data_IF_475647641706
#
_entry.id   IF_475647641706
#
_cell.length_a   1.000
_cell.length_b   1.000
_cell.length_c   1.000
_cell.angle_alpha   90.00
_cell.angle_beta   90.00
_cell.angle_gamma   90.00
#
_symmetry.space_group_name_H-M   'P 1'
#
loop_
_entity.id
_entity.type
_entity.pdbx_description
1 polymer ?
#
# COMPACT_ATOMS: atom_id res chain seq x y z
N UNK A 1 -10.89 70.88 -25.70
CA UNK A 1 -11.48 71.61 -24.17
C UNK A 1 -10.75 70.91 -22.76
N UNK A 2 -9.41 70.64 -22.70
CA UNK A 2 -9.04 71.31 -21.42
C UNK A 2 -9.67 70.61 -20.36
N UNK A 3 -8.79 70.25 -19.22
CA UNK A 3 -7.43 70.15 -18.44
C UNK A 3 -7.53 68.78 -17.61
N UNK A 4 -6.59 67.79 -17.39
CA UNK A 4 -5.54 68.08 -16.65
C UNK A 4 -6.13 68.35 -15.05
N UNK A 5 -5.49 67.35 -14.09
CA UNK A 5 -3.78 67.21 -13.09
C UNK A 5 -3.69 66.14 -12.87
N UNK A 6 -2.26 65.83 -12.50
CA UNK A 6 -1.59 65.42 -12.02
C UNK A 6 -1.60 65.06 -10.23
N UNK A 7 -1.22 64.15 -9.56
CA UNK A 7 -0.67 64.26 -8.11
C UNK A 7 -0.27 62.86 -8.11
N UNK A 8 1.01 62.68 -8.08
CA UNK A 8 2.03 61.68 -7.67
C UNK A 8 2.12 62.29 -6.45
N UNK A 9 2.19 61.10 -5.33
CA UNK A 9 3.13 61.41 -4.24
C UNK A 9 4.04 59.51 -3.83
N UNK A 10 4.93 59.50 -3.50
CA UNK A 10 6.26 58.58 -4.04
C UNK A 10 5.59 57.58 -2.89
N UNK A 11 6.67 56.55 -3.36
CA UNK A 11 7.06 55.21 -2.83
C UNK A 11 8.32 55.56 -1.64
N UNK A 12 7.95 55.28 -0.28
CA UNK A 12 9.10 55.13 0.61
C UNK A 12 9.45 53.68 0.97
N UNK A 13 10.38 53.29 0.53
CA UNK A 13 11.23 51.60 0.62
C UNK A 13 11.86 51.91 1.90
N UNK A 14 11.76 51.68 2.62
CA UNK A 14 12.96 50.92 3.57
C UNK A 14 13.53 49.60 4.36
N UNK A 15 14.75 49.20 3.65
CA UNK A 15 14.80 47.75 3.72
C UNK A 15 15.24 47.16 5.60
N UNK A 16 14.30 46.19 6.43
CA UNK A 16 14.70 45.56 7.08
C UNK A 16 15.79 44.45 6.40
N UNK A 17 16.86 44.09 7.35
CA UNK A 17 18.18 43.47 7.57
C UNK A 17 17.57 42.69 8.23
N UNK A 18 18.51 40.99 7.83
CA UNK A 18 18.21 39.93 8.89
C UNK A 18 19.06 39.96 9.96
N UNK A 19 18.34 39.78 11.41
CA UNK A 19 19.36 39.85 12.24
C UNK A 19 19.44 38.35 12.67
N UNK A 20 20.53 37.53 12.19
CA UNK A 20 21.14 36.17 12.47
C UNK A 20 20.99 36.05 13.89
N UNK A 21 20.47 35.12 14.31
CA UNK A 21 20.56 34.32 15.81
C UNK A 21 21.58 33.21 15.80
N UNK A 22 22.72 32.93 15.83
CA UNK A 22 23.30 31.88 16.78
C UNK A 22 23.01 31.38 17.87
N UNK A 23 23.02 29.85 17.48
CA UNK A 23 22.87 29.36 19.21
C UNK A 23 24.55 28.70 18.86
N UNK A 24 24.46 28.11 19.99
CA UNK A 24 26.57 27.94 20.10
C UNK A 24 26.45 26.30 19.73
N UNK A 25 27.35 25.49 19.38
CA UNK A 25 27.78 24.65 19.03
C UNK A 25 28.53 23.88 20.41
N UNK A 26 28.09 23.10 20.90
CA UNK A 26 28.70 22.30 21.69
C UNK A 26 29.92 21.49 21.41
N UNK A 27 31.04 21.13 21.47
CA UNK A 27 31.66 20.21 21.25
C UNK A 27 31.52 18.74 21.44
N UNK A 28 31.19 17.68 21.05
CA UNK A 28 31.58 16.39 21.08
C UNK A 28 32.72 16.04 21.33
N UNK A 29 33.51 15.65 22.59
CA UNK A 29 34.77 14.90 22.76
C UNK A 29 34.40 13.33 22.24
N UNK A 30 35.17 12.90 21.33
CA UNK A 30 35.83 11.93 21.30
C UNK A 30 36.86 11.45 22.06
N UNK A 31 36.40 10.16 22.81
CA UNK A 31 37.45 9.33 23.45
C UNK A 31 37.71 8.36 23.01
N UNK A 32 39.08 8.27 22.40
CA UNK A 32 39.40 7.15 21.68
C UNK A 32 39.59 6.22 23.36
N UNK A 33 39.62 4.76 23.04
CA UNK A 33 40.45 3.85 23.44
C UNK A 33 40.17 2.53 23.62
N UNK A 34 41.44 2.06 22.70
CA UNK A 34 42.03 1.03 22.39
C UNK A 34 42.09 -0.03 23.39
N UNK A 35 41.16 -1.42 23.13
CA UNK A 35 41.79 -2.59 24.03
C UNK A 35 41.54 -4.00 23.18
N UNK A 36 42.22 -4.55 22.34
CA UNK A 36 42.23 -5.70 21.95
C UNK A 36 41.86 -6.67 22.96
N UNK A 37 41.60 -7.67 22.41
CA UNK A 37 41.32 -9.07 23.57
C UNK A 37 40.20 -10.15 23.89
N UNK A 38 40.52 -11.16 23.16
CA UNK A 38 39.80 -12.36 23.64
C UNK A 38 39.00 -13.08 22.83
N UNK A 39 38.46 -13.42 22.04
CA UNK A 39 37.65 -14.60 21.74
C UNK A 39 37.58 -15.75 22.88
N UNK A 40 36.64 -16.20 23.28
CA UNK A 40 36.35 -17.69 24.15
C UNK A 40 35.02 -18.06 23.55
N UNK A 41 35.01 -18.73 23.46
CA UNK A 41 34.21 -19.97 23.16
C UNK A 41 33.21 -20.47 24.21
N UNK A 42 32.32 -20.31 25.40
CA UNK A 42 31.54 -21.22 26.01
C UNK A 42 30.65 -21.96 25.95
N UNK A 43 30.76 -23.04 25.42
CA UNK A 43 30.26 -24.31 25.76
C UNK A 43 29.87 -24.26 26.87
N UNK A 44 28.35 -24.43 27.22
CA UNK A 44 27.45 -24.66 28.71
C UNK A 44 26.86 -26.54 28.43
N UNK A 45 27.70 -27.28 28.63
CA UNK A 45 27.50 -28.67 28.59
C UNK A 45 26.83 -28.67 29.96
N UNK A 46 25.92 -29.16 30.21
CA UNK A 46 25.28 -29.08 31.65
C UNK A 46 24.68 -30.62 32.19
N UNK A 47 25.91 -30.89 32.80
CA UNK A 47 25.49 -32.56 33.08
C UNK A 47 24.69 -32.80 34.01
N UNK A 48 23.34 -33.12 33.70
CA UNK A 48 22.15 -33.05 34.91
C UNK A 48 22.77 -34.75 35.73
N UNK A 49 23.15 -34.82 36.94
CA UNK A 49 22.71 -36.08 37.80
C UNK A 49 21.59 -36.16 38.58
N UNK A 50 21.02 -37.02 38.18
CA UNK A 50 19.47 -37.87 38.61
C UNK A 50 20.09 -38.07 39.97
N UNK A 51 19.37 -37.94 41.35
CA UNK A 51 19.47 -37.85 42.85
C UNK A 51 18.11 -38.34 42.78
N UNK A 52 17.64 -39.64 42.67
CA UNK A 52 16.37 -40.27 43.05
C UNK A 52 16.42 -39.58 44.80
N UNK A 53 15.20 -39.40 44.69
CA UNK A 53 14.52 -39.30 46.03
C UNK A 53 12.81 -39.41 45.45
N UNK A 54 12.57 -40.31 46.42
CA UNK A 54 11.30 -41.15 45.86
C UNK A 54 10.47 -40.35 46.95
N UNK A 55 9.38 -39.51 46.79
CA UNK A 55 8.44 -38.84 47.81
C UNK A 55 7.24 -38.62 46.49
N UNK A 56 6.07 -39.27 46.85
CA UNK A 56 4.82 -39.08 46.13
C UNK A 56 4.05 -37.68 46.87
N UNK A 57 4.24 -36.76 45.79
CA UNK A 57 3.72 -35.26 45.92
C UNK A 57 3.25 -34.89 44.66
N UNK A 58 1.98 -34.41 44.36
CA UNK A 58 1.41 -34.06 43.10
C UNK A 58 2.50 -33.52 42.55
N UNK A 59 3.03 -33.99 40.86
CA UNK A 59 3.83 -33.40 40.12
C UNK A 59 2.43 -32.68 39.31
N UNK A 60 2.24 -31.39 39.48
CA UNK A 60 1.54 -30.72 39.25
C UNK A 60 2.89 -29.67 38.42
N UNK A 61 2.79 -30.80 36.89
CA UNK A 61 3.36 -30.68 35.70
C UNK A 61 2.93 -28.87 35.49
N UNK A 62 3.40 -27.35 36.34
CA UNK A 62 3.48 -26.70 35.27
C UNK A 62 4.06 -26.72 34.27
N UNK A 63 3.54 -27.07 33.20
CA UNK A 63 3.88 -26.65 31.58
C UNK A 63 3.67 -25.26 31.84
N UNK A 64 4.99 -24.69 32.01
CA UNK A 64 4.86 -23.23 31.80
C UNK A 64 4.94 -23.20 30.46
N UNK A 65 3.98 -23.49 29.82
CA UNK A 65 3.92 -23.42 28.37
C UNK A 65 3.67 -21.70 28.14
N UNK A 66 5.40 -21.65 27.36
CA UNK A 66 5.61 -20.40 27.14
C UNK A 66 4.99 -20.33 25.37
N UNK A 67 3.48 -20.36 25.91
CA UNK A 67 2.92 -19.31 24.79
C UNK A 67 3.67 -18.11 24.77
N UNK A 68 5.01 -18.17 23.62
CA UNK A 68 5.63 -17.00 23.10
C UNK A 68 3.91 -16.67 22.29
N UNK A 69 3.83 -15.71 22.66
CA UNK A 69 1.98 -14.98 21.95
C UNK A 69 3.07 -14.77 21.07
N UNK A 70 2.48 -14.86 19.47
CA UNK A 70 2.86 -14.64 18.43
C UNK A 70 2.45 -13.13 18.59
N UNK A 71 2.92 -12.28 18.68
CA UNK A 71 2.87 -11.12 18.81
C UNK A 71 1.24 -10.15 17.88
N UNK A 72 1.41 -10.54 16.73
CA UNK A 72 0.41 -10.74 15.82
C UNK A 72 0.08 -12.34 15.11
N UNK A 73 -1.70 -12.05 15.02
CA UNK A 73 -2.22 -13.34 14.01
C UNK A 73 -1.43 -13.60 13.00
N UNK A 74 -0.96 -14.93 12.31
CA UNK A 74 -0.76 -15.53 11.10
C UNK A 74 -2.24 -15.32 10.29
N UNK A 75 -2.53 -14.77 8.74
CA UNK A 75 -3.88 -15.03 7.68
C UNK A 75 -4.19 -16.72 8.10
N UNK A 76 -4.60 -17.14 8.27
CA UNK A 76 -5.08 -18.38 8.66
C UNK A 76 -6.41 -18.75 7.44
N UNK A 77 -6.52 -19.58 6.50
CA UNK A 77 -7.26 -20.25 6.00
C UNK A 77 -9.23 -20.20 7.00
N UNK A 78 -10.12 -20.25 6.63
CA UNK A 78 -11.26 -20.54 6.74
C UNK A 78 -11.19 -19.16 7.93
N UNK A 79 -11.04 -18.15 7.34
CA UNK A 79 -11.63 -16.95 8.00
C UNK A 79 -12.92 -16.38 7.74
N UNK A 80 -13.99 -15.84 8.01
CA UNK A 80 -15.38 -15.82 8.53
C UNK A 80 -15.59 -13.99 8.12
N UNK A 81 -15.15 -13.78 7.17
CA UNK A 81 -15.34 -12.24 6.35
C UNK A 81 -16.48 -11.63 7.07
N UNK A 82 -16.97 -10.73 7.91
CA UNK A 82 -17.94 -9.70 8.31
C UNK A 82 -17.78 -8.38 7.40
N UNK A 83 -19.25 -8.34 7.01
CA UNK A 83 -19.28 -6.93 6.40
C UNK A 83 -20.06 -6.16 6.64
N UNK A 84 -19.81 -4.42 6.90
CA UNK A 84 -19.09 -3.90 6.79
C UNK A 84 -17.60 -4.06 7.78
N UNK A 85 -17.63 -4.76 8.99
CA UNK A 85 -16.85 -4.18 9.71
C UNK A 85 -14.98 -4.40 8.78
N UNK A 86 -15.17 -5.65 8.21
CA UNK A 86 -13.86 -6.21 7.29
C UNK A 86 -13.21 -5.15 6.12
N UNK A 87 -13.95 -4.12 6.19
CA UNK A 87 -13.25 -2.94 5.75
C UNK A 87 -12.69 -1.66 6.33
N UNK A 88 -12.35 -2.15 8.01
CA UNK A 88 -11.65 -1.14 8.83
C UNK A 88 -10.35 -1.61 9.57
N UNK A 89 -10.10 -1.57 10.03
CA UNK A 89 -8.91 -1.78 11.21
C UNK A 89 -9.21 -3.14 11.35
N UNK A 90 -7.72 -4.28 11.33
CA UNK A 90 -7.17 -5.44 11.77
C UNK A 90 -5.51 -5.96 12.79
N UNK A 91 -6.19 -4.95 13.91
CA UNK A 91 -5.01 -4.44 14.78
C UNK A 91 -4.31 -6.16 14.96
N UNK A 92 -4.84 -6.99 14.99
CA UNK A 92 -4.36 -7.94 15.25
C UNK A 92 -3.25 -8.80 14.20
N UNK A 93 -2.97 -8.27 13.36
CA UNK A 93 -2.61 -8.56 12.13
C UNK A 93 -0.79 -7.13 12.00
N UNK A 94 -0.18 -7.28 12.10
CA UNK A 94 0.98 -6.88 11.77
C UNK A 94 1.17 -5.72 10.37
N UNK A 95 0.72 -5.85 9.49
CA UNK A 95 0.23 -5.08 8.24
C UNK A 95 -0.45 -5.18 7.99
N UNK A 96 -1.63 -4.18 7.21
CA UNK A 96 -2.38 -3.70 6.74
C UNK A 96 -2.19 -2.66 5.21
N UNK A 97 -3.32 -3.15 4.36
CA UNK A 97 -3.62 -1.62 3.70
C UNK A 97 -4.42 -1.36 2.79
N UNK A 98 -4.79 -0.38 2.47
CA UNK A 98 -6.04 -0.31 1.82
C UNK A 98 -5.44 0.55 0.82
N UNK A 99 -5.57 0.14 -0.90
CA UNK A 99 -5.37 0.90 -1.81
C UNK A 99 -6.05 1.23 -2.96
N UNK A 100 -6.36 2.31 -3.29
CA UNK A 100 -7.11 2.83 -4.34
C UNK A 100 -6.64 3.20 -5.78
N UNK A 101 -7.04 2.58 -6.79
CA UNK A 101 -6.67 2.86 -7.85
C UNK A 101 -7.38 3.18 -8.65
N UNK A 102 -7.80 4.19 -10.18
CA UNK A 102 -9.01 4.19 -10.73
C UNK A 102 -8.72 4.98 -12.00
N UNK A 103 -9.16 5.07 -12.98
CA UNK A 103 -9.09 5.43 -14.48
C UNK A 103 -10.43 6.54 -14.15
N UNK A 104 -10.28 7.91 -14.94
CA UNK A 104 -11.14 9.10 -14.92
C UNK A 104 -10.97 9.36 -15.90
N UNK A 105 -12.41 10.45 -16.43
CA UNK A 105 -12.16 11.40 -17.75
C UNK A 105 -13.38 12.19 -16.98
N UNK A 106 -12.72 13.71 -17.45
CA UNK A 106 -13.13 15.06 -17.21
C UNK A 106 -14.52 15.41 -18.45
N UNK A 107 -14.96 16.06 -17.64
CA UNK A 107 -15.93 16.94 -18.90
C UNK A 107 -15.65 17.24 -20.08
N UNK A 108 -14.34 17.24 -20.54
CA UNK A 108 -13.83 18.07 -21.67
C UNK A 108 -13.29 16.37 -22.34
N UNK A 109 -13.43 15.26 -22.00
CA UNK A 109 -12.62 13.94 -22.00
C UNK A 109 -11.58 13.53 -22.09
N UNK A 110 -10.98 14.49 -20.89
CA UNK A 110 -9.00 14.01 -21.00
C UNK A 110 -9.01 12.89 -20.02
N UNK A 111 -7.90 12.15 -20.35
CA UNK A 111 -8.00 10.78 -19.16
C UNK A 111 -7.05 11.16 -18.17
N UNK A 112 -7.34 10.92 -17.19
CA UNK A 112 -6.85 10.88 -16.09
C UNK A 112 -6.54 9.34 -15.13
N UNK A 113 -5.61 8.92 -14.52
CA UNK A 113 -5.30 7.88 -13.50
C UNK A 113 -4.98 8.19 -12.12
N UNK A 114 -5.67 7.96 -11.37
CA UNK A 114 -5.02 7.87 -9.62
C UNK A 114 -4.69 6.69 -9.11
N UNK A 115 -3.74 6.77 -7.93
CA UNK A 115 -3.35 6.00 -6.98
C UNK A 115 -3.92 6.40 -5.48
N UNK A 116 -4.15 5.90 -4.67
CA UNK A 116 -4.16 6.59 -2.88
C UNK A 116 -4.28 5.42 -2.27
N UNK A 117 -3.50 5.60 -1.78
CA UNK A 117 -3.00 3.92 -0.79
C UNK A 117 -2.51 4.55 0.66
N UNK A 118 -2.99 3.54 1.71
CA UNK A 118 -2.27 3.91 2.90
C UNK A 118 -2.45 2.56 3.74
N UNK A 119 -0.82 2.60 3.98
CA UNK A 119 -0.07 1.43 4.38
C UNK A 119 -0.40 1.82 6.33
N UNK A 120 -0.28 0.59 7.17
CA UNK A 120 -0.21 0.70 8.45
C UNK A 120 0.43 -0.94 8.69
N UNK A 121 1.74 -0.48 9.48
CA UNK A 121 2.77 -1.24 9.81
C UNK A 121 2.74 -1.31 11.53
N UNK A 122 2.70 -2.57 11.75
CA UNK A 122 2.37 -1.89 13.32
C UNK A 122 3.95 -2.48 13.64
N UNK A 123 4.14 -1.87 14.94
CA UNK A 123 5.67 -2.04 15.91
C UNK A 123 5.76 -3.14 17.33
N UNK A 124 5.24 -1.91 18.02
CA UNK A 124 5.85 -2.63 19.26
C UNK A 124 4.10 -2.66 20.35
N UNK A 125 3.47 -4.17 20.12
CA UNK A 125 1.54 -3.94 20.99
C UNK A 125 2.20 -4.25 22.45
N UNK A 126 3.34 -4.29 22.73
CA UNK A 126 3.79 -4.22 24.45
C UNK A 126 4.19 -3.21 25.19
N UNK A 127 4.13 -2.00 24.26
CA UNK A 127 4.36 -0.15 24.86
C UNK A 127 3.46 -0.44 25.29
N UNK A 128 3.46 0.25 27.02
CA UNK A 128 2.46 0.90 27.96
C UNK A 128 1.48 2.00 26.86
N UNK A 129 0.24 2.03 27.12
CA UNK A 129 -0.43 3.03 26.78
C UNK A 129 -0.44 4.31 27.12
N UNK A 130 0.13 4.67 25.81
CA UNK A 130 -0.17 6.25 25.70
C UNK A 130 -0.34 6.96 24.22
N UNK A 131 -0.99 8.14 24.56
CA UNK A 131 -1.15 8.74 23.34
C UNK A 131 0.51 9.59 22.30
N UNK A 132 1.31 9.02 23.23
CA UNK A 132 2.78 9.57 22.44
C UNK A 132 3.53 7.74 22.28
N UNK A 133 2.87 6.93 22.68
CA UNK A 133 3.42 5.58 21.77
C UNK A 133 3.62 5.34 20.67
N UNK A 134 4.69 4.86 20.07
CA UNK A 134 4.52 4.52 18.72
C UNK A 134 3.90 3.32 18.37
N UNK A 135 2.80 2.56 18.10
CA UNK A 135 2.32 1.39 17.65
C UNK A 135 2.33 0.86 16.55
N UNK A 136 1.56 1.66 15.77
CA UNK A 136 1.65 1.49 14.10
C UNK A 136 2.07 3.10 13.96
N UNK A 137 2.61 2.83 12.43
CA UNK A 137 3.57 3.47 11.45
C UNK A 137 2.48 3.56 10.37
N UNK A 138 2.67 4.45 10.04
CA UNK A 138 1.65 4.98 8.52
C UNK A 138 2.38 5.52 7.35
N UNK A 139 2.66 4.65 6.73
CA UNK A 139 2.79 5.38 5.23
C UNK A 139 1.29 5.58 4.29
N UNK A 140 1.79 6.44 3.50
CA UNK A 140 0.64 6.54 2.38
C UNK A 140 1.15 7.60 0.86
N UNK A 141 0.84 6.99 0.34
CA UNK A 141 1.03 6.92 -1.51
C UNK A 141 0.28 7.97 -2.39
N UNK A 142 0.51 8.99 -2.90
CA UNK A 142 -0.80 9.27 -3.69
C UNK A 142 -0.01 9.74 -5.15
N UNK A 143 -0.85 9.14 -6.12
CA UNK A 143 -0.57 8.98 -7.32
C UNK A 143 -1.36 9.98 -8.15
N UNK A 144 -1.23 10.72 -9.10
CA UNK A 144 -2.19 10.53 -10.53
C UNK A 144 -1.19 11.23 -11.81
N UNK A 145 -1.83 10.35 -12.55
CA UNK A 145 -1.34 10.68 -14.26
C UNK A 145 -2.40 11.51 -14.89
N UNK A 146 -1.76 12.96 -15.33
CA UNK A 146 -2.60 13.47 -16.38
C UNK A 146 -2.46 12.47 -17.83
N UNK A 147 -3.37 11.51 -18.05
CA UNK A 147 -2.22 10.59 -19.60
C UNK A 147 -2.40 12.05 -20.30
N UNK A 148 -3.53 12.48 -20.77
CA UNK A 148 -4.10 13.44 -22.04
C UNK A 148 -2.88 14.53 -21.80
N UNK A 149 -2.17 14.91 -20.76
CA UNK A 149 -1.34 15.96 -20.49
C UNK A 149 -0.62 15.33 -20.35
N UNK A 150 0.46 14.20 -20.51
CA UNK A 150 1.19 13.29 -20.55
C UNK A 150 2.21 14.00 -18.89
N UNK A 151 1.68 13.63 -18.01
CA UNK A 151 2.16 14.37 -16.67
C UNK A 151 2.23 12.90 -15.74
N UNK A 152 3.22 12.89 -14.72
CA UNK A 152 2.77 12.37 -13.65
C UNK A 152 3.10 12.87 -12.45
N UNK A 153 2.40 12.71 -11.40
CA UNK A 153 2.15 13.75 -10.18
C UNK A 153 2.08 12.51 -9.37
N UNK A 154 3.62 12.44 -8.41
CA UNK A 154 3.43 11.43 -7.10
C UNK A 154 3.92 12.41 -5.33
N UNK A 155 3.06 11.68 -4.28
CA UNK A 155 4.10 12.38 -3.01
C UNK A 155 3.80 11.09 -1.90
N UNK A 156 4.15 11.06 -1.32
CA UNK A 156 4.85 10.24 -0.26
C UNK A 156 4.32 10.48 1.19
N UNK A 157 3.60 10.23 2.11
CA UNK A 157 3.37 10.25 3.97
C UNK A 157 4.10 9.67 4.52
N UNK A 158 4.90 9.60 5.45
CA UNK A 158 5.01 8.73 6.72
C UNK A 158 4.98 8.97 7.88
N UNK A 159 3.99 8.32 8.68
CA UNK A 159 3.41 9.51 9.65
C UNK A 159 3.47 8.38 10.85
N UNK A 160 3.31 8.62 12.37
CA UNK A 160 3.13 7.90 13.37
C UNK A 160 2.04 7.86 13.64
N UNK A 161 1.25 6.78 14.30
CA UNK A 161 0.32 6.89 14.91
C UNK A 161 0.00 7.81 15.88
N UNK A 162 -0.72 8.71 16.24
CA UNK A 162 -1.16 9.63 17.20
C UNK A 162 -1.62 11.16 16.78
N UNK A 163 -1.99 11.67 17.95
CA UNK A 163 -3.18 13.17 17.92
C UNK A 163 -3.24 13.27 16.77
N UNK A 164 -4.28 13.59 15.79
CA UNK A 164 -4.06 14.04 14.78
C UNK A 164 -3.32 13.56 13.21
N UNK A 165 -2.10 13.04 13.50
CA UNK A 165 -1.06 12.33 12.39
C UNK A 165 -1.50 11.56 11.50
N UNK A 166 -2.00 10.27 11.82
CA UNK A 166 -1.93 9.61 11.33
C UNK A 166 -2.77 8.52 11.89
N UNK A 167 -3.76 7.49 11.39
CA UNK A 167 -4.99 6.30 12.15
C UNK A 167 -5.61 5.76 10.82
N UNK A 168 -6.27 4.78 12.21
CA UNK A 168 -7.77 4.28 11.89
C UNK A 168 -8.67 5.18 13.09
N UNK A 169 -10.05 5.05 12.40
CA UNK A 169 -10.99 5.30 13.68
C UNK A 169 -12.19 4.93 12.80
N UNK A 170 -12.67 3.94 14.09
CA UNK A 170 -13.70 3.07 13.60
C UNK A 170 -15.52 3.77 13.71
N UNK A 171 -15.09 4.11 14.82
CA UNK A 171 -16.46 5.37 14.94
C UNK A 171 -16.72 6.33 13.68
N UNK A 172 -15.84 6.95 13.17
CA UNK A 172 -16.02 7.79 12.07
C UNK A 172 -15.62 7.12 10.62
N UNK A 173 -15.29 5.87 10.97
CA UNK A 173 -15.43 4.94 9.61
C UNK A 173 -13.92 5.97 8.78
N UNK A 174 -13.03 6.01 9.22
CA UNK A 174 -11.88 6.76 8.58
C UNK A 174 -10.35 6.26 8.75
N UNK A 175 -10.05 6.15 7.78
CA UNK A 175 -8.51 5.98 7.62
C UNK A 175 -7.78 7.38 6.93
N UNK A 176 -6.77 7.22 7.63
CA UNK A 176 -5.51 8.93 7.22
C UNK A 176 -4.30 8.90 7.54
N UNK A 177 -3.91 10.23 6.81
CA UNK A 177 -2.53 10.25 6.71
C UNK A 177 -2.04 11.71 6.60
N UNK A 178 -2.12 12.58 7.79
CA UNK A 178 -2.31 13.91 7.50
C UNK A 178 -3.89 14.59 7.22
N UNK A 179 -3.62 15.56 5.70
CA UNK A 179 -5.13 16.04 5.64
C UNK A 179 -5.18 14.59 3.95
N UNK A 180 -4.71 13.55 4.04
CA UNK A 180 -4.88 12.42 3.10
C UNK A 180 -5.83 11.65 3.84
N UNK A 181 -6.89 10.93 3.33
CA UNK A 181 -8.27 10.57 3.89
C UNK A 181 -9.22 9.64 3.32
N UNK A 182 -9.33 8.80 3.67
CA UNK A 182 -10.58 7.76 2.96
C UNK A 182 -11.70 7.72 4.53
N UNK A 183 -13.08 7.76 3.98
CA UNK A 183 -14.21 7.64 4.69
C UNK A 183 -15.49 6.83 4.37
N UNK A 184 -15.61 5.91 4.76
CA UNK A 184 -16.58 5.21 4.38
C UNK A 184 -18.38 5.80 4.91
N UNK A 185 -19.30 6.38 3.80
CA UNK A 185 -19.99 7.10 4.42
C UNK A 185 -21.55 5.66 4.38
N UNK A 186 -21.30 5.15 3.88
CA UNK A 186 -21.85 3.75 4.01
C UNK A 186 -21.37 2.63 3.57
N UNK A 187 -22.09 1.25 3.74
CA UNK A 187 -21.52 0.02 3.51
C UNK A 187 -20.69 0.13 1.78
N UNK A 188 -21.30 0.88 0.85
CA UNK A 188 -21.00 1.15 -0.55
C UNK A 188 -21.00 2.38 -1.06
N UNK A 189 -20.92 3.08 -0.19
CA UNK A 189 -20.08 4.73 -0.44
C UNK A 189 -18.88 5.42 0.13
N UNK A 190 -17.70 5.26 -0.34
CA UNK A 190 -16.47 5.26 0.13
C UNK A 190 -16.22 7.31 -0.42
N UNK A 191 -15.34 8.10 0.61
CA UNK A 191 -15.46 9.68 0.23
C UNK A 191 -13.47 9.25 0.21
N UNK A 192 -12.69 9.89 -1.23
CA UNK A 192 -11.53 9.98 -1.14
C UNK A 192 -11.51 11.27 -0.89
N UNK A 193 -10.16 11.88 -0.12
CA UNK A 193 -9.45 13.11 0.07
C UNK A 193 -8.29 13.35 0.18
N UNK A 194 -7.72 13.79 -0.78
CA UNK A 194 -6.30 14.15 -0.65
C UNK A 194 -5.41 15.59 -1.03
N UNK A 195 -5.25 16.08 -0.56
CA UNK A 195 -4.47 17.90 -0.91
C UNK A 195 -2.91 16.93 -0.79
N UNK A 196 -2.40 17.55 -1.83
CA UNK A 196 -1.13 17.38 -2.40
C UNK A 196 -0.57 19.70 -2.65
N UNK A 197 0.27 20.16 -2.46
CA UNK A 197 0.61 21.40 -3.16
C UNK A 197 0.59 21.51 -4.73
N UNK A 198 0.96 20.28 -5.33
CA UNK A 198 0.60 20.29 -7.05
C UNK A 198 -0.65 19.91 -7.41
N UNK A 199 -1.38 18.89 -6.70
CA UNK A 199 -2.85 18.53 -7.41
C UNK A 199 -3.74 18.14 -5.94
N UNK A 200 -5.04 18.30 -6.14
CA UNK A 200 -5.93 17.22 -5.39
C UNK A 200 -7.08 15.98 -5.68
N UNK A 201 -7.46 15.38 -5.02
CA UNK A 201 -8.33 14.41 -4.97
C UNK A 201 -9.42 14.79 -4.07
N UNK A 202 -10.54 14.71 -4.51
CA UNK A 202 -11.62 15.22 -4.31
C UNK A 202 -13.40 14.14 -4.48
N UNK A 203 -13.29 12.43 -4.35
CA UNK A 203 -13.76 11.44 -4.96
C UNK A 203 -14.93 10.97 -4.09
N UNK A 204 -16.31 10.59 -4.51
CA UNK A 204 -16.53 9.74 -4.73
C UNK A 204 -16.80 8.78 -5.36
N UNK A 205 -17.05 7.26 -4.33
CA UNK A 205 -16.67 6.41 -4.61
C UNK A 205 -17.82 5.45 -4.75
N UNK A 206 -18.70 4.46 -5.26
CA UNK A 206 -20.03 3.70 -5.17
C UNK A 206 -19.62 2.29 -5.64
N UNK A 207 -20.38 1.97 -4.70
CA UNK A 207 -19.48 0.26 -5.13
C UNK A 207 -20.61 -0.29 -6.02
N UNK A 208 -20.02 -1.07 -7.17
CA UNK A 208 -21.25 -1.66 -7.93
C UNK A 208 -21.77 -3.08 -8.40
N UNK A 209 -20.58 -4.23 -6.81
CA UNK A 209 -20.56 -4.94 -6.60
C UNK A 209 -20.36 -5.52 -5.27
N UNK A 210 -20.12 -6.59 -4.72
CA UNK A 210 -20.05 -7.07 -3.53
C UNK A 210 -18.84 -7.22 -3.80
N UNK A 211 -18.02 -7.05 -2.36
CA UNK A 211 -16.68 -7.11 -1.72
C UNK A 211 -16.38 -8.91 -2.36
N UNK A 212 -14.81 -8.94 -3.38
CA UNK A 212 -14.67 -10.14 -4.08
C UNK A 212 -13.27 -10.19 -2.83
N UNK A 213 -13.81 -11.78 -2.59
CA UNK A 213 -12.23 -11.97 -1.51
C UNK A 213 -11.32 -13.56 -2.15
N UNK A 214 -10.19 -13.20 -2.41
CA UNK A 214 -9.68 -13.56 -3.33
C UNK A 214 -8.77 -14.90 -2.47
N UNK A 215 -7.93 -15.59 -3.32
CA UNK A 215 -7.24 -16.52 -2.81
C UNK A 215 -8.52 -18.33 -2.70
N UNK A 216 -7.88 -18.76 -1.72
CA UNK A 216 -8.79 -19.96 -1.58
C UNK A 216 -9.20 -20.23 0.17
N UNK A 217 -10.21 -20.57 0.50
CA UNK A 217 -10.72 -20.87 1.69
C UNK A 217 -10.42 -19.50 2.61
N UNK A 218 -10.58 -18.47 2.00
CA UNK A 218 -10.54 -17.01 2.39
C UNK A 218 -8.83 -16.70 2.83
N UNK A 219 -8.25 -17.22 2.13
CA UNK A 219 -7.08 -16.41 2.29
C UNK A 219 -6.21 -16.55 0.86
N UNK A 220 -5.20 -15.58 0.28
CA UNK A 220 -4.48 -15.41 -0.73
C UNK A 220 -3.00 -15.70 -0.43
N UNK A 221 -2.78 -17.29 -1.02
CA UNK A 221 -1.60 -17.64 -0.40
C UNK A 221 -0.21 -17.17 -1.31
N UNK A 222 0.93 -16.72 -0.64
CA UNK A 222 2.11 -15.96 -1.38
C UNK A 222 3.37 -16.46 -1.42
N UNK A 223 3.20 -17.66 -0.31
CA UNK A 223 4.51 -18.55 -0.44
C UNK A 223 4.01 -19.67 0.56
N UNK A 224 5.40 -20.93 0.52
CA UNK A 224 5.31 -22.04 1.36
C UNK A 224 4.96 -21.81 2.66
N UNK A 225 4.06 -22.25 3.50
CA UNK A 225 4.31 -22.63 5.05
C UNK A 225 2.87 -21.91 5.21
N UNK A 226 2.33 -22.49 6.67
CA UNK A 226 1.03 -22.18 7.36
C UNK A 226 0.99 -20.16 7.79
N UNK A 227 0.51 -19.69 6.94
CA UNK A 227 0.45 -18.43 7.78
C UNK A 227 1.22 -17.27 6.61
N UNK A 228 1.94 -18.04 5.81
CA UNK A 228 2.50 -17.24 4.38
C UNK A 228 1.46 -16.62 3.42
N UNK A 229 0.48 -15.65 4.03
CA UNK A 229 -0.87 -15.68 3.08
C UNK A 229 -1.09 -13.71 3.70
N UNK A 230 -2.45 -13.72 2.65
CA UNK A 230 -3.01 -12.44 2.99
C UNK A 230 -4.78 -12.98 3.29
N UNK A 231 -5.59 -12.15 4.17
CA UNK A 231 -6.79 -11.54 3.92
C UNK A 231 -6.85 -10.51 3.01
N UNK A 232 -7.43 -10.99 1.84
CA UNK A 232 -7.54 -10.26 0.49
C UNK A 232 -8.44 -9.98 0.40
N UNK A 233 -9.38 -8.64 0.44
CA UNK A 233 -10.68 -8.57 -0.26
C UNK A 233 -10.45 -7.13 -1.28
N UNK A 234 -11.33 -7.47 -2.20
CA UNK A 234 -11.52 -5.70 -3.23
C UNK A 234 -12.99 -5.96 -3.20
N UNK A 235 -12.91 -4.44 -3.58
CA UNK A 235 -14.06 -4.10 -4.22
C UNK A 235 -13.64 -3.44 -6.05
N UNK A 236 -14.43 -3.97 -6.63
CA UNK A 236 -13.34 -4.50 -7.91
C UNK A 236 -13.94 -3.43 -9.04
N UNK A 237 -15.38 -2.88 -8.63
CA UNK A 237 -15.99 -1.92 -9.40
C UNK A 237 -16.77 -0.98 -8.99
N UNK A 238 -16.00 -0.08 -8.47
CA UNK A 238 -16.67 1.21 -8.16
C UNK A 238 -16.77 2.63 -9.02
N UNK A 239 -17.89 2.89 -9.22
CA UNK A 239 -18.27 4.23 -9.88
C UNK A 239 -17.56 5.17 -9.42
N UNK A 240 -16.87 6.40 -10.02
CA UNK A 240 -16.23 7.66 -9.89
C UNK A 240 -17.18 8.87 -9.92
N UNK A 241 -17.17 9.66 -9.04
CA UNK A 241 -17.66 10.81 -9.21
C UNK A 241 -17.07 11.85 -8.34
N UNK A 242 -16.38 13.28 -9.00
CA UNK A 242 -15.90 14.22 -8.35
C UNK A 242 -15.02 15.52 -8.51
N UNK A 243 -14.23 15.66 -8.40
CA UNK A 243 -13.08 16.92 -8.39
C UNK A 243 -12.09 16.44 -8.58
N UNK A 244 -10.70 16.71 -9.63
CA UNK A 244 -9.56 16.36 -9.18
C UNK A 244 -8.81 18.00 -9.77
N UNK A 245 -8.19 18.55 -9.20
CA UNK A 245 -7.97 19.95 -8.97
C UNK A 245 -6.30 19.38 -9.83
N UNK A 246 -5.46 20.17 -10.74
CA UNK A 246 -4.00 20.13 -11.40
C UNK A 246 -3.62 21.85 -11.21
N UNK A 247 -2.33 22.29 -10.39
CA UNK A 247 -2.56 23.46 -10.22
C UNK A 247 -3.34 24.21 -9.83
N UNK A 248 -4.29 25.00 -10.82
CA UNK A 248 -5.24 25.60 -10.67
C UNK A 248 -6.68 25.35 -11.20
N UNK A 249 -6.24 24.20 -12.15
CA UNK A 249 -7.00 23.63 -13.32
C UNK A 249 -8.12 22.90 -12.40
N UNK A 250 -9.66 23.26 -12.57
CA UNK A 250 -10.44 21.82 -11.25
C UNK A 250 -11.20 21.47 -12.70
N UNK A 251 -11.18 20.41 -12.89
CA UNK A 251 -11.46 18.89 -13.18
C UNK A 251 -13.00 18.23 -12.66
N UNK A 252 -13.87 18.55 -13.05
CA UNK A 252 -14.76 17.17 -12.90
C UNK A 252 -14.63 16.64 -13.88
N UNK A 253 -14.87 15.11 -12.58
CA UNK A 253 -14.71 13.83 -13.38
C UNK A 253 -15.26 12.79 -12.88
N UNK A 254 -15.49 11.73 -14.14
CA UNK A 254 -16.30 10.44 -13.67
C UNK A 254 -15.47 9.57 -13.91
N UNK A 255 -15.77 8.36 -13.52
CA UNK A 255 -14.87 7.23 -14.01
C UNK A 255 -15.25 6.11 -13.53
N UNK A 256 -14.58 4.87 -13.28
CA UNK A 256 -14.15 3.59 -12.23
C UNK A 256 -12.93 3.61 -11.80
N UNK A 257 -13.05 2.54 -10.73
CA UNK A 257 -11.94 2.80 -9.46
C UNK A 257 -11.88 1.46 -8.84
N UNK A 258 -11.18 1.16 -8.38
CA UNK A 258 -10.84 -0.18 -7.43
C UNK A 258 -10.35 -0.52 -6.08
N UNK A 259 -10.71 -0.78 -5.38
CA UNK A 259 -10.18 -0.98 -4.09
C UNK A 259 -9.63 -2.29 -3.68
N UNK A 260 -8.66 -2.38 -3.08
CA UNK A 260 -8.10 -3.43 -2.35
C UNK A 260 -7.35 -3.03 -1.03
N UNK A 261 -8.02 -4.31 -0.05
CA UNK A 261 -7.80 -4.48 1.09
C UNK A 261 -7.24 -5.73 1.47
N UNK A 262 -5.91 -5.34 2.07
CA UNK A 262 -4.96 -6.75 2.73
C UNK A 262 -4.80 -6.27 3.97
N UNK A 263 -4.94 -7.39 4.52
CA UNK A 263 -4.39 -7.78 6.50
C UNK A 263 -3.69 -9.50 6.51
N UNK A 264 -2.32 -9.05 6.93
CA UNK A 264 -1.57 -10.14 7.58
C UNK A 264 -0.34 -9.80 8.12
N UNK A 265 0.25 -11.09 8.45
CA UNK A 265 1.79 -10.36 9.37
C UNK A 265 3.03 -11.32 9.07
N UNK A 266 3.10 -12.55 7.81
CA UNK A 266 3.83 -12.98 7.09
C UNK A 266 3.20 -13.09 5.43
N UNK A 267 4.46 -12.65 4.39
CA UNK A 267 3.51 -12.83 3.25
C UNK A 267 4.64 -13.27 2.31
N UNK A 268 5.66 -12.85 1.93
CA UNK A 268 6.58 -13.21 0.95
C UNK A 268 7.86 -13.96 1.85
N UNK A 269 8.24 -15.07 1.24
CA UNK A 269 9.89 -15.44 1.58
C UNK A 269 10.82 -14.70 0.96
N UNK A 270 12.49 -14.71 1.79
CA UNK A 270 13.32 -14.15 1.24
C UNK A 270 13.65 -14.24 -0.10
N UNK A 271 13.62 -15.85 -0.56
CA UNK A 271 13.64 -15.67 -2.30
C UNK A 271 12.82 -14.93 -2.93
N UNK A 272 11.83 -14.42 -2.85
CA UNK A 272 10.61 -13.42 -3.46
C UNK A 272 11.55 -11.61 -3.35
N UNK A 273 11.56 -11.45 -5.19
CA UNK A 273 12.09 -10.03 -4.64
C UNK A 273 10.56 -8.83 -5.52
N UNK A 274 9.96 -9.29 -5.46
CA UNK A 274 8.49 -8.53 -5.61
C UNK A 274 7.32 -9.00 -6.41
N UNK A 275 6.44 -8.14 -6.94
CA UNK A 275 5.51 -9.00 -7.34
C UNK A 275 5.48 -8.25 -8.94
N UNK A 276 4.44 -8.47 -9.78
CA UNK A 276 3.55 -7.71 -11.00
C UNK A 276 2.45 -8.15 -10.81
N UNK A 277 1.69 -7.12 -10.21
CA UNK A 277 -0.57 -7.32 -10.10
C UNK A 277 -0.89 -6.46 -11.08
N UNK A 278 -2.07 -6.87 -11.31
CA UNK A 278 -2.87 -6.24 -12.18
C UNK A 278 -4.36 -6.35 -11.83
N UNK A 279 -5.31 -4.82 -11.60
CA UNK A 279 -6.84 -4.87 -11.72
C UNK A 279 -7.30 -4.92 -13.12
N UNK A 280 -7.94 -5.57 -13.89
CA UNK A 280 -8.39 -5.42 -15.13
C UNK A 280 -9.89 -5.23 -15.42
N UNK A 281 -10.46 -3.86 -15.28
CA UNK A 281 -11.78 -3.87 -15.28
C UNK A 281 -12.04 -4.12 -17.13
N UNK A 282 -13.20 -5.20 -17.59
CA UNK A 282 -13.38 -5.64 -18.78
C UNK A 282 -14.84 -4.73 -18.75
N UNK A 283 -14.83 -4.33 -20.59
CA UNK A 283 -15.74 -3.09 -20.95
C UNK A 283 -17.28 -4.37 -20.78
N UNK A 284 -17.26 -5.97 -20.98
CA UNK A 284 -18.30 -6.68 -20.70
C UNK A 284 -18.72 -7.16 -19.30
N UNK A 285 -18.40 -6.21 -18.22
CA UNK A 285 -18.90 -6.26 -16.81
C UNK A 285 -17.63 -6.97 -15.91
N UNK A 286 -16.58 -7.69 -16.38
CA UNK A 286 -16.15 -8.84 -15.92
C UNK A 286 -14.74 -8.42 -14.97
N UNK A 287 -14.02 -8.86 -14.04
CA UNK A 287 -13.10 -8.16 -13.55
C UNK A 287 -11.71 -9.18 -13.59
N UNK A 288 -10.46 -8.76 -13.92
CA UNK A 288 -9.38 -9.90 -13.36
C UNK A 288 -8.57 -9.20 -12.60
N UNK A 289 -8.30 -10.03 -11.07
CA UNK A 289 -7.03 -9.57 -10.23
C UNK A 289 -6.32 -10.34 -10.54
N UNK A 290 -4.95 -10.28 -10.99
CA UNK A 290 -3.75 -11.29 -11.39
C UNK A 290 -2.66 -10.39 -10.13
N UNK A 291 -1.87 -11.77 -10.22
CA UNK A 291 -0.37 -11.37 -9.81
C UNK A 291 0.57 -12.38 -9.95
N UNK A 292 2.00 -11.90 -9.95
CA UNK A 292 2.75 -12.99 -10.35
C UNK A 292 4.17 -12.79 -9.07
N UNK A 293 4.14 -13.15 -8.51
CA UNK A 293 5.85 -13.38 -7.50
C UNK A 293 6.72 -13.39 -8.25
N UNK A 294 7.82 -12.72 -8.34
CA UNK A 294 9.59 -12.96 -8.79
C UNK A 294 10.07 -13.72 -7.97
N UNK A 295 11.34 -14.58 -8.37
CA UNK A 295 11.95 -14.93 -7.10
C UNK A 295 13.57 -14.47 -7.80
N UNK A 296 14.48 -14.30 -6.93
CA UNK A 296 15.76 -13.54 -6.92
C UNK A 296 16.34 -14.53 -8.21
N UNK A 297 16.11 -16.08 -8.73
CA UNK A 297 16.94 -16.77 -10.01
C UNK A 297 15.93 -16.48 -11.19
N UNK A 298 15.28 -15.29 -11.03
CA UNK A 298 14.24 -14.81 -12.07
C UNK A 298 13.43 -15.62 -12.43
N UNK A 299 13.22 -16.79 -11.90
CA UNK A 299 11.47 -17.62 -12.19
C UNK A 299 10.45 -17.02 -11.38
N UNK A 300 8.85 -17.40 -11.78
CA UNK A 300 8.15 -17.07 -10.99
C UNK A 300 7.70 -18.00 -10.31
N UNK A 301 7.24 -17.72 -9.02
CA UNK A 301 6.89 -18.46 -7.86
C UNK A 301 5.32 -19.14 -8.18
N UNK A 302 5.27 -20.28 -7.56
CA UNK A 302 4.11 -20.86 -7.97
C UNK A 302 2.98 -20.55 -7.33
N UNK A 303 3.19 -20.04 -5.99
CA UNK A 303 2.06 -19.08 -5.57
C UNK A 303 1.72 -18.26 -6.11
N UNK A 304 1.60 -17.36 -7.48
CA UNK A 304 1.24 -16.68 -8.15
C UNK A 304 0.12 -16.96 -8.60
N UNK A 305 -1.07 -16.20 -8.74
CA UNK A 305 -2.51 -16.56 -8.71
C UNK A 305 -3.72 -15.12 -9.40
N UNK A 306 -4.66 -15.27 -9.56
CA UNK A 306 -5.89 -14.21 -9.66
C UNK A 306 -6.98 -15.00 -9.12
N UNK A 307 -7.73 -13.66 -9.50
CA UNK A 307 -9.11 -14.00 -9.54
C UNK A 307 -10.20 -13.68 -10.86
N UNK A 308 -10.98 -14.42 -11.40
CA UNK A 308 -11.86 -13.63 -11.75
C UNK A 308 -13.03 -13.29 -11.30
N UNK A 309 -13.83 -11.85 -11.44
CA UNK A 309 -14.76 -11.61 -11.09
C UNK A 309 -15.94 -11.44 -12.03
N UNK A 310 -17.07 -12.56 -12.13
CA UNK A 310 -18.25 -12.60 -12.90
C UNK A 310 -18.51 -11.38 -12.96
N UNK A 311 -19.72 -11.09 -13.93
CA UNK A 311 -20.09 -9.66 -13.84
C UNK A 311 -21.51 -9.22 -12.58
N UNK A 312 -21.90 -10.78 -11.83
CA UNK A 312 -22.89 -10.51 -10.99
C UNK A 312 -22.08 -10.65 -9.47
N UNK A 313 -20.54 -10.49 -9.26
CA UNK A 313 -19.58 -9.91 -8.63
C UNK A 313 -19.48 -11.84 -7.84
N UNK A 314 -19.61 -13.03 -8.93
CA UNK A 314 -19.11 -14.58 -8.00
C UNK A 314 -17.72 -14.05 -8.42
N UNK A 315 -17.04 -15.16 -7.87
CA UNK A 315 -15.77 -14.96 -7.81
C UNK A 315 -15.14 -16.61 -8.08
N UNK A 316 -13.96 -16.59 -9.19
CA UNK A 316 -13.17 -17.66 -9.45
C UNK A 316 -12.34 -17.55 -9.18
N UNK A 317 -11.17 -18.49 -8.21
CA UNK A 317 -9.95 -18.08 -8.24
C UNK A 317 -9.12 -18.83 -9.53
N UNK A 318 -8.03 -18.54 -9.85
CA UNK A 318 -7.15 -19.01 -11.06
C UNK A 318 -5.99 -19.34 -10.40
N UNK A 319 -5.20 -20.42 -10.08
CA UNK A 319 -3.85 -21.26 -10.18
C UNK A 319 -3.28 -21.20 -11.40
N UNK A 320 -3.56 -21.16 -12.45
CA UNK A 320 -3.31 -20.73 -14.16
C UNK A 320 -3.19 -19.62 -14.65
N UNK A 321 -1.93 -18.79 -14.47
CA UNK A 321 -2.17 -17.56 -15.12
C UNK A 321 -0.77 -17.65 -16.00
N UNK A 322 -0.65 -16.60 -16.53
CA UNK A 322 0.63 -16.34 -17.74
C UNK A 322 0.73 -14.64 -17.75
N UNK A 323 1.77 -14.39 -17.36
CA UNK A 323 1.81 -12.88 -17.80
C UNK A 323 3.18 -12.86 -18.41
N UNK A 324 3.40 -12.67 -19.86
CA UNK A 324 4.42 -12.64 -20.31
C UNK A 324 4.92 -11.34 -20.61
N UNK A 325 5.64 -10.69 -20.14
CA UNK A 325 6.43 -8.95 -20.27
C UNK A 325 7.01 -8.61 -22.06
N UNK A 326 6.25 -7.74 -22.51
CA UNK A 326 6.36 -7.31 -23.34
C UNK A 326 7.92 -5.75 -23.32
N UNK A 327 7.56 -4.91 -24.12
CA UNK A 327 8.33 -3.43 -24.29
C UNK A 327 8.78 -3.17 -22.94
N UNK A 328 9.73 -2.35 -22.63
CA UNK A 328 10.37 -1.70 -21.62
C UNK A 328 10.45 -0.26 -21.57
N UNK A 329 9.74 -0.28 -20.29
CA UNK A 329 10.44 1.60 -19.86
C UNK A 329 11.53 1.71 -18.81
N UNK A 330 12.65 1.90 -18.96
CA UNK A 330 13.71 1.37 -17.94
C UNK A 330 13.38 -0.32 -17.74
N UNK A 331 14.17 -0.22 -16.20
CA UNK A 331 13.78 -2.01 -15.71
C UNK A 331 12.19 -2.45 -15.66
N UNK A 332 11.05 -1.76 -16.13
CA UNK A 332 9.98 -1.83 -16.01
C UNK A 332 8.90 -2.31 -17.27
N UNK A 333 8.71 -3.46 -17.13
CA UNK A 333 7.58 -4.21 -18.64
C UNK A 333 6.48 -2.89 -18.74
N UNK A 334 6.57 -2.18 -19.72
CA UNK A 334 5.15 -1.23 -20.13
C UNK A 334 4.23 -1.73 -21.26
N UNK A 335 4.68 -3.18 -21.65
CA UNK A 335 3.67 -4.18 -22.05
C UNK A 335 3.74 -5.35 -21.85
N UNK A 336 2.12 -6.17 -21.71
CA UNK A 336 2.49 -7.54 -21.68
C UNK A 336 1.17 -7.90 -22.17
N UNK A 337 1.53 -9.57 -21.93
CA UNK A 337 0.60 -10.43 -22.59
C UNK A 337 0.16 -11.37 -21.54
N UNK A 338 -1.34 -11.14 -20.88
CA UNK A 338 -1.68 -11.93 -19.95
C UNK A 338 -2.63 -13.16 -20.66
N UNK A 339 -2.56 -13.97 -20.11
CA UNK A 339 -3.08 -15.66 -20.41
C UNK A 339 -3.50 -16.13 -18.87
N UNK A 340 -5.28 -15.52 -18.91
CA UNK A 340 -5.94 -16.08 -18.13
C UNK A 340 -7.32 -16.56 -17.98
N UNK A 341 -7.77 -17.35 -17.27
CA UNK A 341 -9.32 -17.60 -17.52
C UNK A 341 -9.62 -17.97 -18.54
N UNK A 342 -9.09 -18.34 -19.31
CA UNK A 342 -9.50 -18.77 -21.03
C UNK A 342 -9.40 -17.22 -21.61
N UNK A 343 -8.99 -16.34 -21.61
CA UNK A 343 -8.73 -15.63 -22.02
C UNK A 343 -7.49 -14.86 -22.76
N UNK A 344 -7.06 -14.51 -23.89
CA UNK A 344 -5.45 -13.69 -24.20
C UNK A 344 -5.38 -12.14 -24.01
N UNK A 345 -5.13 -11.30 -23.23
CA UNK A 345 -5.12 -9.76 -23.49
C UNK A 345 -3.69 -9.36 -23.63
N UNK A 346 -3.76 -8.01 -24.23
CA UNK A 346 -2.84 -7.23 -24.38
C UNK A 346 -2.84 -6.39 -23.39
N UNK A 347 -2.21 -5.73 -22.34
CA UNK A 347 -2.07 -4.91 -21.67
C UNK A 347 -1.04 -4.29 -21.57
N UNK A 348 -1.32 -2.58 -21.77
CA UNK A 348 -0.18 -1.66 -22.06
C UNK A 348 -0.40 -0.34 -21.42
N UNK A 349 0.28 0.15 -21.45
CA UNK A 349 0.34 1.38 -20.40
C UNK A 349 0.16 2.62 -21.03
N UNK A 350 -0.47 2.98 -20.63
CA UNK A 350 -0.99 4.46 -20.97
C UNK A 350 -0.36 5.71 -21.13
N UNK A 351 0.58 5.77 -20.18
CA UNK A 351 1.76 6.43 -19.89
C UNK A 351 2.95 5.95 -19.32
N UNK A 352 4.08 5.70 -20.00
CA UNK A 352 5.61 4.83 -19.18
C UNK A 352 6.11 5.28 -18.10
N UNK A 353 6.31 6.44 -18.07
CA UNK A 353 6.65 7.12 -17.27
C UNK A 353 5.51 7.31 -15.56
N UNK A 354 5.78 6.45 -14.81
CA UNK A 354 4.38 6.32 -13.44
C UNK A 354 5.09 5.55 -12.69
N UNK A 355 6.73 6.05 -12.46
CA UNK A 355 7.21 5.45 -11.33
C UNK A 355 7.35 6.63 -10.30
N UNK A 356 7.06 5.88 -8.95
CA UNK A 356 6.79 6.53 -7.58
C UNK A 356 8.58 6.45 -7.25
N UNK A 357 8.98 7.25 -7.15
CA UNK A 357 10.69 7.14 -6.50
C UNK A 357 10.69 7.56 -4.94
N UNK A 358 10.49 7.27 -4.05
CA UNK A 358 10.29 7.24 -2.47
C UNK A 358 11.84 8.03 -2.04
N UNK A 359 11.47 8.97 -1.63
CA UNK A 359 12.26 10.16 -0.80
C UNK A 359 12.76 9.26 0.55
N UNK A 360 11.72 8.25 0.93
CA UNK A 360 11.78 7.30 2.52
C UNK A 360 12.97 6.31 2.35
N UNK A 361 14.03 5.89 3.34
CA UNK A 361 14.34 4.90 2.94
C UNK A 361 13.34 3.81 3.72
N UNK A 362 12.29 4.02 4.11
CA UNK A 362 11.49 2.58 4.58
C UNK A 362 10.14 2.60 3.36
N UNK A 363 10.10 3.61 2.57
CA UNK A 363 9.17 3.58 1.73
C UNK A 363 9.54 2.42 0.24
N UNK A 364 8.84 1.46 -0.43
CA UNK A 364 9.62 1.35 -2.10
C UNK A 364 9.25 2.17 -2.87
N UNK A 365 10.51 2.15 -4.02
CA UNK A 365 10.36 2.67 -5.27
C UNK A 365 9.89 1.61 -6.10
N UNK A 366 8.32 2.15 -6.66
CA UNK A 366 7.78 1.21 -7.50
C UNK A 366 7.34 1.89 -8.60
N UNK A 367 6.72 1.05 -9.58
CA UNK A 367 6.01 1.63 -10.92
C UNK A 367 4.57 1.24 -10.48
N UNK A 368 3.55 2.66 -10.82
CA UNK A 368 2.68 2.15 -10.76
C UNK A 368 1.90 3.07 -11.46
N UNK A 369 0.77 2.37 -12.20
CA UNK A 369 -0.11 3.15 -13.11
C UNK A 369 -1.13 2.55 -13.81
N UNK A 370 -1.99 3.57 -14.99
CA UNK A 370 -3.25 3.15 -15.26
C UNK A 370 -2.56 2.73 -17.23
N UNK A 371 -3.25 1.20 -17.13
CA UNK A 371 -3.36 0.45 -18.40
C UNK A 371 -4.76 0.44 -19.38
N UNK A 372 -4.42 0.37 -20.40
CA UNK A 372 -5.44 0.06 -21.47
C UNK A 372 -5.43 -1.63 -21.90
N UNK A 373 -6.66 -2.49 -22.17
CA UNK A 373 -6.57 -3.57 -22.48
C UNK A 373 -7.26 -3.92 -24.01
N UNK A 374 -6.72 -4.72 -24.34
CA UNK A 374 -7.24 -5.22 -25.90
C UNK A 374 -6.77 -6.63 -25.74
N UNK A 375 -7.16 -6.87 -27.38
CA UNK A 375 -7.17 -9.06 -27.51
C UNK A 375 -9.00 -9.04 -27.34
N UNK A 376 -9.08 -10.87 -26.80
CA UNK A 376 -10.06 -11.29 -26.14
C UNK A 376 -11.47 -10.25 -25.61
N UNK A 377 -11.01 -9.34 -24.91
CA UNK A 377 -11.64 -8.53 -24.33
C UNK A 377 -10.80 -6.62 -24.08
N UNK A 378 -11.64 -5.98 -24.01
CA UNK A 378 -11.32 -4.83 -23.72
C UNK A 378 -11.40 -4.52 -22.66
N UNK A 379 -10.86 -2.53 -22.51
CA UNK A 379 -11.04 -2.52 -20.87
C UNK A 379 -9.84 -1.44 -20.15
N UNK A 380 -10.45 -1.43 -18.95
CA UNK A 380 -9.21 -0.48 -18.40
C UNK A 380 -8.84 -1.12 -17.40
N UNK A 381 -7.54 -0.92 -16.62
CA UNK A 381 -7.35 -1.21 -15.68
C UNK A 381 -5.72 -0.34 -14.59
N UNK A 382 -5.11 -0.82 -13.95
CA UNK A 382 -3.87 -0.72 -13.25
C UNK A 382 -2.97 -1.67 -12.89
N UNK A 383 -1.77 -1.68 -13.25
CA UNK A 383 -0.72 -2.30 -13.07
C UNK A 383 -0.02 -1.66 -12.22
N UNK A 384 0.76 -2.85 -11.11
CA UNK A 384 1.91 -2.48 -10.28
C UNK A 384 2.81 -3.36 -10.44
N UNK A 385 4.20 -2.81 -9.79
CA UNK A 385 5.37 -3.70 -10.58
C UNK A 385 6.30 -2.92 -9.15
N UNK A 386 6.65 -4.57 -8.09
CA UNK A 386 7.34 -4.02 -6.78
C UNK A 386 9.26 -4.56 -6.97
N UNK A 387 10.21 -4.10 -6.83
CA UNK A 387 11.33 -5.08 -6.58
C UNK A 387 12.10 -4.91 -8.03
N UNK A 388 12.18 -3.94 -9.01
CA UNK A 388 12.62 -3.99 -10.03
C UNK A 388 13.76 -3.10 -10.07
N UNK A 389 13.60 -2.31 -8.82
CA UNK A 389 15.00 -0.93 -8.37
C UNK A 389 15.67 -1.91 -7.17
N UNK A 390 15.56 -2.72 -6.30
CA UNK A 390 15.54 -3.33 -4.84
C UNK A 390 14.73 -4.11 -4.72
N UNK A 391 14.99 -5.53 -4.53
CA UNK A 391 14.45 -6.28 -3.63
C UNK A 391 13.09 -5.92 -2.78
N UNK A 392 11.72 -6.12 -2.97
CA UNK A 392 10.88 -5.59 -1.66
C UNK A 392 11.16 -5.97 -0.47
N UNK A 393 10.89 -5.19 0.33
CA UNK A 393 11.05 -4.61 1.67
C UNK A 393 9.76 -4.06 2.82
N UNK A 394 9.31 -4.35 3.39
CA UNK A 394 8.04 -3.54 3.74
C UNK A 394 8.73 -3.83 5.59
N UNK A 395 8.83 -2.32 6.14
CA UNK A 395 8.92 -2.66 7.53
C UNK A 395 10.00 -3.07 8.36
N UNK A 396 10.90 -4.21 7.18
CA UNK A 396 11.96 -4.57 8.41
C UNK A 396 13.21 -3.71 7.93
N UNK A 397 13.99 -3.55 9.43
CA UNK A 397 15.11 -2.61 9.50
C UNK A 397 16.59 -3.23 8.39
#
# INVERSE_FOLDING_TARGET
>A
MANSLHNQLPLLVSPLSPTSHFWPLWPLRLARGVSRGVQSALTFSARFRLARSANRGALTATILALTLHAQYRPALPNYQYNFPKDHYSHPDFQTEWWYYTGNLKDTKGRDLGFELTFFRQATDRTAKPSTWAVRDIYLAHLALTDITGQRFFHSERLNRQGPGLAGIEETTKRVWNGNWQVTWQSENQIQLQAIDPSFTLQLNLTSQKPPAIHGENGVSQKAKGEGRASHYVSLTRLKVSGEVTIGEDKRQVTGQAWMDHEFFTHQLDAEQTGWDWMSLQLNDGRELMIFQLRRRDGTIDPFSSGTLIERDGRTRHLSQIKMTPGRRWKNYPVEWTVEAAGLKLQVKTRLDNQELVSKQPQSPTYWEGSVAITGDATGLGYLEMTGYEKPFSFGNP
#
